data_IF_869076192971
#
_entry.id   IF_869076192971
#
_cell.length_a   1.000
_cell.length_b   1.000
_cell.length_c   1.000
_cell.angle_alpha   90.00
_cell.angle_beta   90.00
_cell.angle_gamma   90.00
#
_symmetry.space_group_name_H-M   'P 1'
#
loop_
_entity.id
_entity.type
_entity.pdbx_description
1 polymer ?
#
# COMPACT_ATOMS: atom_id res chain seq x y z
N UNK A 1 -12.23 -21.75 5.37
CA UNK A 1 -11.74 -20.59 5.45
C UNK A 1 -10.59 -20.13 4.00
N UNK A 2 -10.73 -18.92 3.89
CA UNK A 2 -10.34 -18.75 2.66
C UNK A 2 -9.29 -18.08 3.10
N UNK A 3 -8.15 -18.48 4.13
CA UNK A 3 -7.00 -17.96 3.98
C UNK A 3 -6.11 -18.28 2.46
N UNK A 4 -5.56 -17.10 2.47
CA UNK A 4 -4.82 -17.35 1.13
C UNK A 4 -5.32 -16.30 -0.01
N UNK A 5 -6.63 -15.93 0.08
CA UNK A 5 -7.36 -15.64 -0.66
C UNK A 5 -7.22 -14.46 -0.94
N UNK A 6 -6.74 -13.65 -1.64
CA UNK A 6 -6.14 -11.95 -2.31
C UNK A 6 -7.67 -11.79 -2.23
N UNK A 7 -8.11 -10.39 -1.11
CA UNK A 7 -9.11 -9.28 -1.41
C UNK A 7 -8.86 -8.16 -2.09
N UNK A 8 -9.56 -7.40 -3.04
CA UNK A 8 -9.15 -6.61 -3.88
C UNK A 8 -8.39 -5.37 -3.98
N UNK A 9 -8.49 -5.70 -2.41
CA UNK A 9 -7.59 -4.27 -1.34
C UNK A 9 -6.36 -4.67 -0.85
N UNK A 10 -5.70 -6.13 -0.94
CA UNK A 10 -4.84 -6.41 -0.59
C UNK A 10 -3.94 -6.53 -1.25
N UNK A 11 -2.01 -5.83 -0.79
CA UNK A 11 -1.01 -6.18 -1.47
C UNK A 11 -0.52 -7.63 -1.37
N UNK A 12 0.28 -7.67 -2.37
CA UNK A 12 1.31 -8.98 -2.29
C UNK A 12 2.56 -8.31 -2.89
N UNK A 13 3.32 -7.60 -2.88
CA UNK A 13 4.56 -7.18 -3.53
C UNK A 13 5.62 -7.92 -3.64
N UNK A 14 5.61 -8.20 -2.74
CA UNK A 14 6.75 -10.05 -2.63
C UNK A 14 5.92 -11.27 -2.19
N UNK A 15 4.84 -11.28 -2.85
CA UNK A 15 4.28 -12.80 -2.99
C UNK A 15 3.76 -12.81 -1.10
N UNK A 16 3.73 -11.89 -0.63
CA UNK A 16 2.64 -12.16 0.96
C UNK A 16 1.62 -11.21 1.05
N UNK A 17 0.51 -11.65 1.56
CA UNK A 17 -0.28 -11.07 1.77
C UNK A 17 -0.10 -9.82 2.38
N UNK A 18 -0.65 -8.54 2.52
CA UNK A 18 -0.67 -7.24 3.31
C UNK A 18 -1.74 -6.69 3.12
N UNK A 19 -2.20 -7.15 4.44
CA UNK A 19 -3.70 -6.16 5.01
C UNK A 19 -3.42 -4.83 5.00
N UNK A 20 -4.05 -3.62 4.52
CA UNK A 20 -3.96 -2.68 5.36
C UNK A 20 -5.47 -1.70 5.22
N UNK A 21 -5.55 -1.17 6.29
CA UNK A 21 -6.96 -0.69 6.65
C UNK A 21 -6.94 0.19 6.04
N UNK A 22 -7.24 0.52 4.72
CA UNK A 22 -7.65 2.08 3.72
C UNK A 22 -8.84 2.63 4.52
N UNK A 23 -9.91 2.37 5.10
CA UNK A 23 -10.68 2.90 5.56
C UNK A 23 -10.07 4.33 6.95
N UNK A 24 -9.08 3.67 7.34
CA UNK A 24 -8.55 4.68 8.21
C UNK A 24 -7.66 6.11 7.35
N UNK A 25 -7.56 5.44 6.56
CA UNK A 25 -6.57 6.37 5.13
C UNK A 25 -7.58 7.95 5.15
N UNK A 26 -7.85 8.46 6.22
CA UNK A 26 -8.02 9.98 5.53
C UNK A 26 -7.39 11.04 4.94
N UNK A 27 -7.84 11.70 4.28
CA UNK A 27 -7.04 12.89 3.72
C UNK A 27 -5.45 13.12 4.68
N UNK A 28 -4.96 13.42 4.09
CA UNK A 28 -3.61 14.30 4.71
C UNK A 28 -3.10 13.24 5.46
N UNK A 29 -3.25 11.68 5.35
CA UNK A 29 -2.43 10.44 6.18
C UNK A 29 -1.56 9.96 5.83
N UNK A 30 -0.81 8.74 6.08
CA UNK A 30 -0.14 8.05 5.68
C UNK A 30 0.46 6.81 6.07
N UNK A 31 0.87 6.01 5.40
CA UNK A 31 1.03 4.74 5.61
C UNK A 31 2.20 4.45 4.83
N UNK A 32 2.99 3.40 5.80
CA UNK A 32 4.39 2.78 5.47
C UNK A 32 3.99 1.25 5.51
N UNK A 33 4.02 0.75 4.23
CA UNK A 33 4.30 -0.39 3.50
C UNK A 33 5.55 -0.92 3.57
N UNK A 34 5.86 -1.89 4.36
CA UNK A 34 7.05 -2.66 4.35
C UNK A 34 6.71 -4.04 3.38
N UNK A 35 8.06 -3.79 2.17
CA UNK A 35 8.60 -4.61 0.45
C UNK A 35 9.97 -4.36 0.43
N UNK A 36 9.94 -5.68 -0.46
CA UNK A 36 11.10 -5.15 -0.99
C UNK A 36 10.83 -4.88 -2.51
N UNK A 37 9.96 -5.50 -2.79
CA UNK A 37 9.55 -5.05 -4.62
C UNK A 37 8.68 -4.01 -4.19
N UNK A 38 9.38 -3.00 -4.34
CA UNK A 38 9.00 -1.35 -4.00
C UNK A 38 7.99 -1.06 -5.43
N UNK A 39 8.27 -0.83 -6.58
CA UNK A 39 8.01 -1.02 -7.58
C UNK A 39 6.57 -1.82 -7.91
N UNK A 40 6.48 -2.92 -7.36
CA UNK A 40 4.72 -3.98 -7.56
C UNK A 40 4.19 -2.85 -6.37
N UNK A 41 4.66 -3.02 -5.46
CA UNK A 41 4.58 -2.18 -4.44
C UNK A 41 3.58 -1.19 -4.77
N UNK A 42 4.22 0.19 -5.38
CA UNK A 42 3.23 1.23 -5.92
C UNK A 42 2.58 0.99 -7.20
N UNK A 43 3.14 -0.08 -7.89
CA UNK A 43 1.85 -0.48 -9.22
C UNK A 43 0.96 -0.47 -8.42
N UNK A 44 0.40 -1.88 -7.73
CA UNK A 44 -0.60 -2.35 -6.46
C UNK A 44 -1.48 -0.82 -6.06
N UNK A 45 -0.87 -0.32 -5.14
CA UNK A 45 -1.12 0.88 -4.58
C UNK A 45 -2.08 1.94 -5.29
N UNK A 46 -1.12 2.61 -6.58
CA UNK A 46 -2.12 3.28 -7.52
C UNK A 46 -2.92 2.45 -7.81
N UNK A 47 -3.42 1.25 -7.99
CA UNK A 47 -4.91 0.62 -9.29
C UNK A 47 -5.66 0.65 -7.46
N UNK A 48 -5.74 0.42 -6.16
CA UNK A 48 -6.17 0.96 -5.39
C UNK A 48 -6.68 2.16 -5.48
N UNK A 49 -6.11 3.02 -5.29
CA UNK A 49 -6.01 4.68 -5.75
C UNK A 49 -6.90 5.04 -6.11
N UNK A 50 -6.91 4.70 -7.68
CA UNK A 50 -7.89 4.36 -8.76
C UNK A 50 -9.26 4.02 -8.72
N UNK A 51 -9.16 3.22 -7.95
CA UNK A 51 -10.56 2.83 -7.62
C UNK A 51 -11.48 3.22 -6.63
N UNK A 52 -10.79 3.92 -5.47
CA UNK A 52 -11.04 4.61 -4.55
C UNK A 52 -11.16 6.27 -5.00
N UNK A 53 -10.74 6.61 -5.62
CA UNK A 53 -10.89 8.12 -6.76
C UNK A 53 -10.12 8.88 -6.03
N UNK A 54 -9.00 8.40 -5.59
CA UNK A 54 -8.06 8.92 -4.11
C UNK A 54 -6.57 9.42 -5.27
N UNK A 55 -6.34 11.00 -4.95
CA UNK A 55 -4.85 11.30 -5.10
C UNK A 55 -3.90 11.15 -3.95
N UNK A 56 -3.10 10.14 -4.40
CA UNK A 56 -1.76 9.95 -3.68
C UNK A 56 -0.56 10.16 -4.13
N UNK A 57 0.56 10.55 -3.21
CA UNK A 57 1.76 10.72 -3.10
C UNK A 57 2.68 8.79 -2.55
N UNK A 58 3.37 8.44 -3.80
CA UNK A 58 4.44 7.35 -2.95
C UNK A 58 5.78 7.75 -2.63
N UNK A 59 6.51 7.21 -1.84
CA UNK A 59 7.96 7.26 -1.94
C UNK A 59 8.76 5.97 -1.57
N UNK A 60 10.05 5.75 -2.19
CA UNK A 60 10.40 4.64 -1.73
C UNK A 60 11.41 4.94 -0.62
N UNK A 61 11.63 4.22 0.53
CA UNK A 61 11.75 4.74 1.88
C UNK A 61 12.72 4.01 2.84
N UNK A 62 13.48 3.88 3.74
CA UNK A 62 14.10 3.31 4.57
C UNK A 62 13.39 3.91 6.20
N UNK A 63 12.66 3.32 6.70
CA UNK A 63 12.23 3.64 7.65
C UNK A 63 12.47 2.35 8.82
N UNK A 64 13.11 3.02 10.41
CA UNK A 64 13.97 1.99 10.88
C UNK A 64 14.35 0.97 10.62
N UNK A 65 15.29 0.91 9.85
CA UNK A 65 15.70 0.40 8.97
C UNK A 65 15.40 -0.51 8.02
N UNK A 66 14.15 -0.69 7.64
CA UNK A 66 13.51 -1.33 6.75
C UNK A 66 13.12 -0.72 5.34
N UNK A 67 13.22 -1.63 4.53
CA UNK A 67 13.10 -0.88 2.73
C UNK A 67 11.32 -1.07 2.63
N UNK A 68 10.46 -0.05 2.51
CA UNK A 68 9.25 -0.01 1.89
C UNK A 68 8.88 1.13 0.99
N UNK A 69 7.25 1.25 1.11
CA UNK A 69 7.00 2.60 0.27
C UNK A 69 6.01 3.31 1.29
N UNK A 70 6.24 4.85 1.84
CA UNK A 70 5.31 5.58 2.26
C UNK A 70 4.38 6.16 1.35
N UNK A 71 3.44 6.09 1.52
CA UNK A 71 2.15 6.40 0.89
C UNK A 71 1.06 7.41 1.67
N UNK A 72 1.12 8.42 1.14
CA UNK A 72 0.41 9.84 1.67
C UNK A 72 -0.98 9.85 0.63
N UNK A 73 -2.19 10.04 1.40
CA UNK A 73 -2.96 10.28 1.01
C UNK A 73 -3.66 12.21 0.90
N UNK A 74 -3.24 12.23 -0.31
CA UNK A 74 -3.34 13.66 -0.61
C UNK A 74 -5.00 14.79 -0.96
N UNK A 75 -5.84 13.74 -1.64
CA UNK A 75 -7.34 14.09 -1.49
C UNK A 75 -7.86 12.51 -1.17
#
# INVERSE_FOLDING_TARGET
>A
MNQGILKIDDLNPDGVRIIVNWDSMVTSSSVFILCINTEKCIGQVDKIAKRKGWTIETQVREENKKLGVRVWRIL
#
